data_IF_432378358992
#
_entry.id   IF_432378358992
#
_cell.length_a   1.000
_cell.length_b   1.000
_cell.length_c   1.000
_cell.angle_alpha   90.00
_cell.angle_beta   90.00
_cell.angle_gamma   90.00
#
_symmetry.space_group_name_H-M   'P 1'
#
loop_
_entity.id
_entity.type
_entity.pdbx_description
1 polymer ?
#
# COMPACT_ATOMS: atom_id res chain seq x y z
N UNK A 1 -27.46 4.01 17.72
CA UNK A 1 -26.29 2.96 17.67
C UNK A 1 -25.49 3.24 16.74
N UNK A 2 -24.15 4.15 16.73
CA UNK A 2 -23.21 4.53 16.06
C UNK A 2 -21.95 3.29 15.41
N UNK A 3 -21.62 3.46 13.83
CA UNK A 3 -21.15 2.23 13.99
C UNK A 3 -19.65 2.65 14.35
N UNK A 4 -19.42 3.71 14.37
CA UNK A 4 -18.03 4.13 14.95
C UNK A 4 -17.92 4.02 16.30
N UNK A 5 -18.51 3.78 17.16
CA UNK A 5 -18.16 3.44 18.71
C UNK A 5 -17.94 1.75 18.72
N UNK A 6 -18.82 0.98 18.24
CA UNK A 6 -18.65 -0.36 18.12
C UNK A 6 -17.73 -0.81 17.10
N UNK A 7 -17.19 -0.26 16.27
CA UNK A 7 -15.49 -0.48 15.61
C UNK A 7 -14.49 -0.14 16.66
N UNK A 8 -14.65 1.01 17.51
CA UNK A 8 -13.49 1.31 18.22
C UNK A 8 -13.88 0.22 19.07
N UNK A 9 -14.98 -0.46 19.53
CA UNK A 9 -14.77 -0.86 21.05
C UNK A 9 -14.81 -2.48 20.44
N UNK A 10 -14.48 -2.87 19.21
CA UNK A 10 -14.02 -4.21 18.76
C UNK A 10 -12.68 -3.76 18.70
N UNK A 11 -12.34 -3.48 17.90
CA UNK A 11 -11.14 -3.54 18.14
C UNK A 11 -10.18 -2.98 19.35
N UNK A 12 -10.35 -2.41 20.04
CA UNK A 12 -10.40 -2.41 21.96
C UNK A 12 -10.21 -3.81 22.37
N UNK A 13 -11.01 -4.01 22.18
CA UNK A 13 -11.64 -5.86 22.55
C UNK A 13 -10.89 -6.97 21.81
N UNK A 14 -10.54 -7.06 20.88
CA UNK A 14 -9.58 -7.50 19.84
C UNK A 14 -10.28 -8.83 19.32
N UNK A 15 -11.69 -8.47 19.14
CA UNK A 15 -13.10 -8.96 18.34
C UNK A 15 -12.90 -9.26 17.19
N UNK A 16 -11.84 -9.74 16.50
CA UNK A 16 -11.30 -9.61 15.09
C UNK A 16 -10.48 -10.50 14.35
N UNK A 17 -10.76 -11.29 13.40
CA UNK A 17 -10.49 -12.53 12.83
C UNK A 17 -8.88 -11.85 11.71
N UNK A 18 -8.23 -11.95 12.16
CA UNK A 18 -6.79 -12.15 10.87
C UNK A 18 -7.03 -13.15 9.86
N UNK A 19 -7.28 -12.53 8.76
CA UNK A 19 -7.17 -13.44 7.27
C UNK A 19 -6.07 -13.01 6.31
N UNK A 20 -5.95 -14.18 5.67
CA UNK A 20 -4.82 -14.00 4.52
C UNK A 20 -4.94 -12.57 3.60
N UNK A 21 -6.62 -12.42 3.79
CA UNK A 21 -7.08 -11.16 2.29
C UNK A 21 -7.05 -9.90 4.07
N UNK A 22 -6.69 -9.61 4.66
CA UNK A 22 -7.04 -8.77 6.18
C UNK A 22 -7.56 -8.99 7.05
N UNK A 23 -8.16 -7.91 7.69
CA UNK A 23 -9.02 -8.06 8.82
C UNK A 23 -10.26 -8.20 9.16
N UNK A 24 -11.34 -8.98 9.39
CA UNK A 24 -12.22 -9.30 9.52
C UNK A 24 -12.99 -9.21 10.68
N UNK A 25 -14.19 -8.06 10.70
CA UNK A 25 -15.06 -8.14 12.28
C UNK A 25 -16.41 -8.98 11.98
N UNK A 26 -16.53 -9.79 12.74
CA UNK A 26 -17.81 -10.69 12.46
C UNK A 26 -19.01 -10.38 12.53
N UNK A 27 -19.04 -10.04 13.55
CA UNK A 27 -20.23 -9.40 14.18
C UNK A 27 -20.81 -7.93 13.16
N UNK A 28 -20.47 -7.54 12.14
CA UNK A 28 -20.26 -6.01 11.17
C UNK A 28 -20.58 -6.34 9.93
N UNK A 29 -20.16 -7.94 9.27
CA UNK A 29 -19.93 -8.10 8.06
C UNK A 29 -18.75 -7.19 7.60
N UNK A 30 -17.95 -6.30 7.98
CA UNK A 30 -17.48 -5.27 7.19
C UNK A 30 -15.87 -6.10 6.80
N UNK A 31 -15.34 -6.41 5.58
CA UNK A 31 -14.33 -6.70 5.50
C UNK A 31 -13.84 -5.38 4.79
N UNK A 32 -12.17 -5.18 5.31
CA UNK A 32 -11.53 -4.28 4.72
C UNK A 32 -10.13 -4.59 3.43
N UNK A 33 -10.13 -4.73 2.57
CA UNK A 33 -9.45 -5.53 1.71
C UNK A 33 -8.71 -3.96 0.41
N UNK A 34 -7.58 -4.52 0.11
CA UNK A 34 -7.22 -4.29 -1.56
C UNK A 34 -6.41 -4.62 -2.53
N UNK A 35 -6.11 -4.27 -3.18
CA UNK A 35 -5.47 -4.59 -4.40
C UNK A 35 -4.60 -3.73 -5.28
N UNK A 36 -3.42 -4.08 -5.75
CA UNK A 36 -2.62 -3.39 -6.58
C UNK A 36 -3.06 -3.74 -8.02
N UNK A 37 -2.73 -2.78 -8.86
CA UNK A 37 -2.99 -2.81 -9.87
C UNK A 37 -1.36 -2.16 -10.76
N UNK A 38 -1.27 -2.76 -11.66
CA UNK A 38 0.27 -2.53 -12.24
C UNK A 38 0.35 -3.36 -13.64
N UNK A 39 1.22 -2.19 -14.90
CA UNK A 39 1.62 -2.70 -15.98
C UNK A 39 2.89 -2.01 -16.35
N UNK A 40 3.91 -2.63 -17.34
CA UNK A 40 4.95 -1.88 -17.54
C UNK A 40 4.61 -1.93 -19.09
N UNK A 41 5.14 -0.61 -19.24
CA UNK A 41 5.13 0.00 -20.54
C UNK A 41 4.06 0.32 -21.25
N UNK A 42 2.99 0.80 -21.04
CA UNK A 42 1.60 0.49 -21.08
C UNK A 42 1.19 -0.59 -21.14
N UNK A 43 1.13 -1.89 -21.32
CA UNK A 43 0.91 -3.60 -21.76
C UNK A 43 -0.42 -3.95 -20.74
N UNK A 44 -0.40 -4.99 -20.20
CA UNK A 44 -1.99 -5.35 -19.84
C UNK A 44 -1.97 -5.17 -18.03
N UNK A 45 -3.08 -4.93 -17.45
CA UNK A 45 -2.86 -4.83 -16.16
C UNK A 45 -3.34 -6.21 -15.37
N UNK A 46 -2.13 -5.95 -14.60
CA UNK A 46 -2.36 -6.80 -13.63
C UNK A 46 -2.60 -6.99 -12.32
N UNK A 47 -3.38 -7.88 -11.36
CA UNK A 47 -4.04 -7.29 -9.89
C UNK A 47 -3.24 -8.23 -9.38
N UNK A 48 -3.15 -7.30 -8.48
CA UNK A 48 -2.17 -8.13 -6.94
C UNK A 48 -3.17 -8.06 -5.85
N UNK A 49 -3.38 -8.94 -4.74
CA UNK A 49 -4.05 -8.44 -3.51
C UNK A 49 -2.77 -7.98 -2.65
N UNK A 50 -3.65 -7.48 -1.74
CA UNK A 50 -2.20 -6.79 -0.45
C UNK A 50 -2.28 -7.21 0.94
N UNK A 51 -1.95 -7.15 1.88
CA UNK A 51 -2.28 -7.22 2.97
C UNK A 51 -2.25 -5.66 3.40
N UNK A 52 -3.07 -5.52 4.59
CA UNK A 52 -3.46 -4.30 5.53
C UNK A 52 -2.55 -4.51 6.65
N UNK A 53 -1.27 -4.09 6.74
CA UNK A 53 -0.89 -4.45 8.41
C UNK A 53 -1.75 -3.27 9.53
N UNK A 54 -1.19 -3.90 10.68
CA UNK A 54 -1.94 -3.76 11.51
C UNK A 54 -1.63 -1.88 11.92
N UNK A 55 -0.60 -1.56 11.59
CA UNK A 55 -0.57 -0.06 11.48
C UNK A 55 -1.29 0.85 10.73
N UNK A 56 -1.09 0.15 9.51
CA UNK A 56 -1.90 0.58 7.98
C UNK A 56 -3.89 0.55 8.83
N UNK A 57 -4.09 -0.40 9.40
CA UNK A 57 -5.58 -0.32 9.70
C UNK A 57 -6.18 0.49 10.83
N UNK A 58 -5.13 0.43 11.69
CA UNK A 58 -5.63 1.50 13.10
C UNK A 58 -5.13 2.88 12.38
N UNK A 59 -3.87 3.16 11.34
CA UNK A 59 -4.45 4.58 11.08
C UNK A 59 -5.36 5.13 10.27
N UNK A 60 -5.80 4.20 9.22
CA UNK A 60 -7.57 4.29 8.28
C UNK A 60 -8.66 4.43 9.35
N UNK A 61 -8.43 3.65 10.65
CA UNK A 61 -9.58 4.18 11.43
C UNK A 61 -9.30 5.48 12.64
N UNK A 62 -8.36 5.48 12.58
CA UNK A 62 -7.83 6.11 13.88
C UNK A 62 -7.84 8.04 12.72
N UNK A 63 -7.70 7.98 11.45
CA UNK A 63 -7.65 9.28 10.45
C UNK A 63 -9.15 9.08 10.39
N UNK A 64 -9.95 8.48 9.97
CA UNK A 64 -11.50 8.55 9.81
C UNK A 64 -12.69 8.45 10.92
N UNK A 65 -12.18 7.90 11.67
CA UNK A 65 -13.22 8.11 13.34
C UNK A 65 -12.28 8.46 14.57
N UNK A 66 -11.31 8.30 14.56
CA UNK A 66 -10.74 8.75 16.06
C UNK A 66 -9.68 9.95 15.79
N UNK A 67 -8.88 10.55 16.24
CA UNK A 67 -8.60 12.15 16.52
C UNK A 67 -6.76 12.03 15.68
N UNK A 68 -6.42 11.34 14.93
CA UNK A 68 -5.34 11.15 14.00
C UNK A 68 -5.34 12.08 13.03
N UNK A 69 -4.60 13.30 12.69
CA UNK A 69 -4.84 13.94 11.59
C UNK A 69 -4.64 13.35 10.39
N UNK A 70 -5.30 13.64 8.57
CA UNK A 70 -5.12 12.65 7.86
C UNK A 70 -4.18 13.78 7.47
N UNK A 71 -3.19 12.37 7.32
CA UNK A 71 -1.55 12.96 6.39
C UNK A 71 -1.33 13.59 5.54
N UNK A 72 -0.46 14.81 5.12
CA UNK A 72 0.08 15.12 3.40
C UNK A 72 -0.76 14.42 2.21
N UNK A 73 0.03 13.50 2.26
CA UNK A 73 -0.11 12.48 1.16
C UNK A 73 -0.01 11.24 1.44
N UNK A 74 -0.46 10.07 0.74
CA UNK A 74 -0.41 8.43 0.41
C UNK A 74 0.92 8.36 -1.01
N UNK A 75 2.11 7.53 -0.66
CA UNK A 75 2.77 7.23 -1.68
C UNK A 75 2.83 5.82 -1.60
N UNK A 76 2.95 5.54 -2.89
CA UNK A 76 3.39 3.86 -3.38
C UNK A 76 5.37 3.65 -2.91
N UNK A 77 5.59 2.82 -2.66
CA UNK A 77 6.98 2.54 -2.51
C UNK A 77 6.79 1.34 -3.59
N UNK A 78 8.20 0.55 -4.64
CA UNK A 78 8.76 -0.56 -4.87
C UNK A 78 9.63 -1.24 -3.88
N UNK A 79 9.64 -2.26 -3.48
CA UNK A 79 10.99 -3.15 -2.84
C UNK A 79 10.88 -4.58 -3.70
N UNK A 80 12.64 -4.52 -3.57
CA UNK A 80 13.16 -6.19 -4.15
C UNK A 80 13.63 -7.30 -3.43
N UNK A 81 13.48 -7.15 -2.15
CA UNK A 81 13.52 -8.06 -1.15
C UNK A 81 12.69 -9.26 -1.46
N UNK A 82 12.53 -10.54 -0.49
CA UNK A 82 12.08 -11.97 -1.04
C UNK A 82 11.31 -12.01 0.50
N UNK A 83 11.43 -11.12 1.77
CA UNK A 83 10.49 -11.13 3.06
C UNK A 83 9.07 -10.63 2.27
N UNK A 84 8.18 -11.92 2.86
CA UNK A 84 6.59 -11.62 2.54
C UNK A 84 6.15 -10.38 3.33
N UNK A 85 5.20 -9.56 3.43
CA UNK A 85 4.71 -8.38 3.97
C UNK A 85 3.60 -9.55 4.85
N UNK A 86 4.08 -8.47 6.29
CA UNK A 86 3.52 -9.12 7.63
C UNK A 86 2.90 -8.22 8.41
N UNK A 87 2.04 -8.76 9.60
CA UNK A 87 0.95 -7.93 10.04
C UNK A 87 1.79 -6.46 11.02
N UNK A 88 2.66 -7.03 11.49
CA UNK A 88 3.68 -6.41 12.12
C UNK A 88 5.24 -5.32 11.65
N UNK A 89 5.06 -4.98 10.38
CA UNK A 89 5.48 -4.64 9.45
C UNK A 89 4.69 -3.08 9.90
N UNK A 90 6.56 -2.24 10.23
CA UNK A 90 5.22 -0.53 10.29
C UNK A 90 6.64 -0.02 9.23
N UNK A 91 5.77 1.59 9.02
CA UNK A 91 7.03 2.85 8.17
C UNK A 91 8.27 2.76 8.84
N UNK A 92 8.11 2.66 9.99
CA UNK A 92 9.48 2.16 10.75
C UNK A 92 10.42 1.33 9.97
N UNK A 93 9.87 -0.10 10.39
CA UNK A 93 10.65 -0.76 9.95
C UNK A 93 10.54 -1.91 8.22
N UNK A 94 9.78 -0.67 7.54
CA UNK A 94 9.07 -1.19 6.04
C UNK A 94 10.48 -1.50 4.96
N UNK A 95 11.37 0.31 4.84
CA UNK A 95 13.01 -0.44 4.42
C UNK A 95 13.79 -1.20 4.12
N UNK A 96 13.99 -1.34 5.51
CA UNK A 96 15.01 -2.85 6.05
C UNK A 96 14.19 -3.93 5.46
N UNK A 97 12.82 -3.92 6.27
CA UNK A 97 12.45 -5.70 6.22
C UNK A 97 12.10 -5.82 4.74
N UNK A 98 11.66 -5.34 3.98
CA UNK A 98 10.83 -5.17 2.71
C UNK A 98 12.32 -5.08 1.66
N UNK A 99 13.59 -4.34 1.48
CA UNK A 99 14.29 -4.08 0.92
C UNK A 99 13.83 -3.03 0.07
N UNK A 100 13.80 -2.20 0.16
CA UNK A 100 13.04 -0.53 -0.31
C UNK A 100 13.78 -0.19 -1.52
N UNK A 101 13.56 -0.04 -2.57
CA UNK A 101 14.34 0.77 -3.87
C UNK A 101 14.18 2.16 -3.44
N UNK A 102 15.86 2.50 -2.73
CA UNK A 102 15.85 3.89 -2.68
C UNK A 102 16.83 4.36 -3.80
N UNK A 103 17.48 3.53 -4.48
CA UNK A 103 18.43 3.95 -5.55
C UNK A 103 17.77 5.07 -6.84
N UNK A 104 18.59 5.46 -7.04
CA UNK A 104 18.21 6.65 -7.99
C UNK A 104 19.04 6.21 -9.67
N UNK A 105 19.82 5.23 -9.38
CA UNK A 105 20.66 4.65 -10.79
C UNK A 105 20.21 3.59 -10.76
N UNK A 106 19.71 2.57 -9.98
CA UNK A 106 19.94 1.24 -9.84
C UNK A 106 18.12 1.06 -8.77
N UNK A 107 16.93 1.99 -9.79
CA UNK A 107 16.07 1.77 -9.05
C UNK A 107 15.03 2.57 -9.73
N UNK A 108 14.59 3.67 -9.06
CA UNK A 108 13.46 4.60 -10.41
C UNK A 108 14.24 5.98 -10.13
N UNK A 109 13.88 6.84 -11.18
CA UNK A 109 14.46 8.25 -11.26
C UNK A 109 13.78 9.48 -10.30
N UNK A 110 12.78 9.32 -10.06
CA UNK A 110 11.83 10.50 -8.84
C UNK A 110 12.85 9.92 -7.65
N UNK A 111 12.92 11.28 -7.29
CA UNK A 111 13.84 11.30 -5.72
C UNK A 111 12.83 10.96 -4.73
N UNK A 112 11.59 11.03 -4.71
CA UNK A 112 10.31 10.86 -3.92
C UNK A 112 9.51 9.70 -3.89
N UNK A 113 9.10 8.83 -3.39
CA UNK A 113 7.80 8.04 -3.70
C UNK A 113 7.14 8.57 -4.09
N UNK A 114 6.35 7.88 -5.79
CA UNK A 114 5.07 8.60 -6.73
C UNK A 114 3.77 8.86 -5.62
N UNK A 115 3.09 9.58 -5.69
CA UNK A 115 1.93 9.94 -5.00
C UNK A 115 0.59 9.35 -5.25
N UNK A 116 0.20 8.75 -4.56
CA UNK A 116 -1.64 7.68 -5.03
C UNK A 116 -2.66 9.17 -4.63
N UNK A 117 -2.95 9.81 -5.82
CA UNK A 117 -3.99 10.42 -6.08
C UNK A 117 -5.21 10.02 -6.15
N UNK A 118 -6.05 9.63 -5.05
CA UNK A 118 -7.46 9.27 -5.78
C UNK A 118 -8.65 10.69 -5.48
N UNK A 119 -9.72 10.12 -6.28
CA UNK A 119 -10.68 11.05 -6.39
C UNK A 119 -11.53 10.75 -4.83
N UNK A 120 -12.60 11.82 -4.19
CA UNK A 120 -13.52 11.21 -3.07
C UNK A 120 -14.36 9.76 -4.12
N UNK A 121 -15.08 8.95 -3.14
CA UNK A 121 -15.87 7.84 -3.37
C UNK A 121 -17.03 8.20 -2.99
N UNK A 122 -18.20 7.92 -3.82
CA UNK A 122 -19.29 7.69 -3.15
C UNK A 122 -19.67 6.08 -2.93
N UNK A 123 -18.81 5.04 -2.77
CA UNK A 123 -18.84 3.65 -3.04
C UNK A 123 -18.51 2.95 -1.97
N UNK A 124 -17.94 1.60 -1.38
CA UNK A 124 -17.33 1.17 -0.78
C UNK A 124 -16.28 1.07 -1.43
N UNK A 125 -15.34 1.38 -2.10
CA UNK A 125 -14.13 1.47 -2.84
C UNK A 125 -13.46 2.73 -3.61
N UNK A 126 -12.07 3.13 -3.33
CA UNK A 126 -11.53 4.43 -3.73
C UNK A 126 -10.40 3.83 -4.00
N UNK A 127 -9.71 4.58 -4.99
CA UNK A 127 -8.64 4.26 -5.97
C UNK A 127 -7.70 5.36 -6.62
N UNK A 128 -6.90 5.67 -7.19
CA UNK A 128 -5.89 6.54 -8.13
C UNK A 128 -6.03 5.69 -9.38
N UNK A 129 -7.57 5.05 -10.17
CA UNK A 129 -7.22 4.52 -11.37
C UNK A 129 -7.35 5.54 -12.71
N UNK A 130 -8.75 6.24 -12.11
CA UNK A 130 -8.70 7.83 -12.59
C UNK A 130 -6.69 8.68 -13.51
N UNK A 131 -6.05 8.18 -12.62
CA UNK A 131 -4.86 9.12 -12.82
C UNK A 131 -3.67 8.57 -11.95
N UNK A 132 -3.35 6.90 -12.20
CA UNK A 132 -2.54 6.40 -12.05
C UNK A 132 -0.82 6.84 -12.00
N UNK A 133 0.04 6.74 -10.30
CA UNK A 133 0.92 7.10 -10.34
C UNK A 133 2.13 6.42 -11.21
N UNK A 134 2.79 7.01 -11.56
CA UNK A 134 4.30 6.15 -12.83
C UNK A 134 5.71 6.94 -11.97
N UNK A 135 6.50 5.61 -12.71
CA UNK A 135 7.59 6.00 -12.18
C UNK A 135 8.90 5.67 -13.38
N UNK A 136 9.80 6.14 -13.61
CA UNK A 136 11.00 5.35 -14.72
C UNK A 136 12.19 5.20 -14.15
N UNK A 137 12.33 3.55 -14.93
CA UNK A 137 13.29 2.81 -13.92
C UNK A 137 14.32 3.96 -14.46
N UNK A 138 15.48 3.36 -13.93
CA UNK A 138 17.31 3.55 -14.08
C UNK A 138 18.18 2.28 -13.26
N UNK A 139 18.31 2.08 -14.58
CA UNK A 139 19.37 0.52 -13.75
C UNK A 139 20.54 0.31 -15.38
N UNK A 140 21.70 0.02 -14.84
CA UNK A 140 22.82 -0.64 -15.72
C UNK A 140 22.80 -1.77 -16.19
N UNK A 141 21.49 -2.58 -15.72
CA UNK A 141 21.66 -3.63 -16.65
C UNK A 141 19.95 -4.06 -16.46
N UNK A 142 19.12 -4.64 -15.27
CA UNK A 142 18.00 -5.04 -15.52
C UNK A 142 17.47 -4.24 -13.60
N UNK A 143 16.36 -4.08 -13.19
CA UNK A 143 15.81 -4.16 -11.90
C UNK A 143 14.54 -5.45 -11.98
N UNK A 144 14.78 -5.35 -10.71
CA UNK A 144 13.76 -7.05 -10.48
C UNK A 144 12.69 -5.97 -8.96
N UNK A 145 11.70 -6.07 -9.44
CA UNK A 145 10.72 -5.23 -8.65
C UNK A 145 9.62 -6.71 -7.78
N UNK A 146 9.92 -7.14 -6.63
CA UNK A 146 9.50 -8.21 -6.23
C UNK A 146 7.74 -7.69 -5.45
N UNK A 147 7.77 -6.33 -5.03
CA UNK A 147 6.38 -6.05 -4.30
C UNK A 147 6.10 -4.62 -4.39
N UNK A 148 5.11 -3.94 -4.07
CA UNK A 148 4.91 -2.87 -3.69
C UNK A 148 4.35 -2.46 -1.92
N UNK A 149 4.25 -1.37 -1.79
CA UNK A 149 3.48 -0.89 -0.52
C UNK A 149 2.75 0.85 -0.89
N UNK A 150 1.89 1.34 0.22
CA UNK A 150 1.81 2.33 0.62
C UNK A 150 2.35 2.75 1.60
N UNK A 151 2.70 4.30 1.72
CA UNK A 151 3.20 4.80 3.13
C UNK A 151 2.61 6.74 3.06
N UNK A 152 2.44 6.82 4.21
CA UNK A 152 1.92 8.23 4.59
C UNK A 152 3.34 9.04 4.05
N UNK A 153 4.71 8.62 4.34
CA UNK A 153 5.67 9.42 4.02
C UNK A 153 6.33 9.30 2.75
N UNK A 154 7.07 10.54 1.60
CA UNK A 154 7.25 10.65 0.56
C UNK A 154 8.50 10.26 0.45
N UNK A 155 9.72 10.52 1.51
CA UNK A 155 10.74 9.76 1.78
C UNK A 155 10.85 8.06 1.49
N UNK A 156 11.82 8.28 0.57
CA UNK A 156 12.35 6.76 0.11
C UNK A 156 12.92 6.71 1.51
N UNK A 157 13.15 4.81 1.42
CA UNK A 157 13.62 4.69 3.20
C UNK A 157 13.56 5.53 4.66
N UNK A 158 12.75 6.66 4.18
CA UNK A 158 12.18 7.18 5.50
C UNK A 158 11.05 6.16 6.46
N UNK A 159 11.84 6.60 7.79
CA UNK A 159 11.06 5.73 8.73
C UNK A 159 9.96 6.12 9.87
N UNK A 160 9.57 7.52 9.20
CA UNK A 160 8.30 8.18 9.75
C UNK A 160 6.86 7.69 8.53
N UNK A 161 5.82 7.93 9.96
CA UNK A 161 4.56 8.09 9.39
C UNK A 161 3.73 6.29 9.63
N UNK A 162 2.99 6.38 8.86
CA UNK A 162 2.20 4.54 8.50
C UNK A 162 2.67 4.25 7.12
N UNK A 163 2.38 2.84 7.32
CA UNK A 163 2.59 1.85 6.31
C UNK A 163 1.34 1.49 6.31
N UNK A 164 0.72 1.71 5.32
CA UNK A 164 -1.36 1.34 4.72
C UNK A 164 -1.24 -0.04 4.53
N UNK A 165 -0.25 -0.48 3.18
CA UNK A 165 -0.40 -1.75 2.58
C UNK A 165 0.69 -2.18 2.33
N UNK A 166 0.63 -3.33 2.24
CA UNK A 166 1.45 -3.86 1.18
C UNK A 166 1.81 -4.71 0.37
N UNK A 167 2.25 -5.43 -0.79
CA UNK A 167 1.75 -6.99 -1.32
C UNK A 167 3.17 -7.23 -1.83
N UNK A 168 3.50 -8.29 -1.79
CA UNK A 168 4.82 -9.06 -2.87
C UNK A 168 4.05 -9.94 -3.76
N UNK A 169 4.31 -9.65 -4.99
CA UNK A 169 4.11 -10.37 -6.30
C UNK A 169 4.47 -11.51 -6.28
N UNK A 170 3.58 -12.52 -7.13
CA UNK A 170 3.49 -13.72 -6.95
C UNK A 170 4.86 -14.48 -8.30
N UNK A 171 5.40 -13.25 -9.18
CA UNK A 171 6.40 -13.10 -9.41
C UNK A 171 7.09 -11.94 -9.46
N UNK A 172 8.06 -11.79 -9.95
CA UNK A 172 9.34 -10.76 -9.96
C UNK A 172 8.81 -9.66 -11.52
N UNK A 173 8.47 -8.67 -10.85
CA UNK A 173 8.68 -7.71 -12.12
C UNK A 173 9.82 -7.45 -12.63
N UNK A 174 10.17 -7.47 -14.05
CA UNK A 174 11.47 -7.27 -14.31
C UNK A 174 11.79 -6.20 -15.41
N UNK A 175 12.80 -5.31 -15.22
CA UNK A 175 12.72 -3.78 -16.06
C UNK A 175 13.74 -3.71 -16.28
N UNK A 176 14.17 -3.50 -17.35
CA UNK A 176 15.31 -2.51 -18.41
C UNK A 176 15.08 -0.66 -17.89
N UNK A 177 16.60 -0.21 -18.32
CA UNK A 177 16.61 1.01 -18.16
C UNK A 177 15.62 1.77 -18.89
N UNK A 178 15.15 2.87 -18.56
CA UNK A 178 14.10 3.64 -19.07
C UNK A 178 12.60 3.04 -19.05
N UNK A 179 12.10 1.71 -19.27
CA UNK A 179 10.95 1.50 -18.35
C UNK A 179 10.05 2.41 -18.18
N UNK A 180 9.05 2.42 -18.38
CA UNK A 180 7.89 3.17 -17.38
C UNK A 180 7.22 2.09 -16.27
N UNK A 181 6.78 2.23 -15.11
CA UNK A 181 5.46 1.47 -14.56
C UNK A 181 4.65 2.07 -14.11
N UNK A 182 3.72 1.44 -14.28
CA UNK A 182 2.16 2.36 -13.72
C UNK A 182 2.23 1.41 -12.54
N UNK A 183 1.43 1.98 -11.56
CA UNK A 183 0.56 1.90 -9.97
C UNK A 183 -0.36 2.17 -9.69
N UNK A 184 -1.57 1.09 -9.85
CA UNK A 184 -2.80 1.66 -9.71
C UNK A 184 -3.02 1.06 -7.57
N UNK A 185 -3.39 1.55 -6.96
CA UNK A 185 -4.21 0.75 -5.74
C UNK A 185 -5.34 1.12 -5.26
N UNK A 186 -6.19 0.58 -4.92
CA UNK A 186 -7.22 0.44 -4.66
C UNK A 186 -7.74 -0.40 -3.03
N UNK A 187 -8.35 0.74 -2.42
CA UNK A 187 -8.53 -0.16 -1.05
C UNK A 187 -10.08 0.16 -0.54
N UNK A 188 -10.89 -1.27 -0.46
CA UNK A 188 -12.08 -1.07 -0.02
C UNK A 188 -12.78 -1.79 1.55
N UNK A 189 -14.01 -1.24 1.76
CA UNK A 189 -14.84 -1.57 2.93
C UNK A 189 -15.80 -2.00 2.25
N UNK A 190 -16.33 -3.47 2.20
CA UNK A 190 -17.10 -3.97 1.51
C UNK A 190 -18.14 -4.86 3.15
N UNK A 191 -19.51 -5.07 2.32
CA UNK A 191 -20.29 -5.87 3.67
C UNK A 191 -20.16 -7.40 2.74
#
# INVERSE_FOLDING_TARGET
MNLQHELAADLARERFDITDKGIYFPRQSVLAAGEYFDRINGGEWMRTPNLLPTEGLAHLLNVALGSTAKPAGYFLALFSGSASPAANWTAASFAAAASEIVSLTEGYTSATRPAWTPANTATGAIDNLGAVASVTIATASQLNVTGAAMLTTNSRGGTTGALVSATKYAAARVFQNGDTYDIGYRVSLTV
#
